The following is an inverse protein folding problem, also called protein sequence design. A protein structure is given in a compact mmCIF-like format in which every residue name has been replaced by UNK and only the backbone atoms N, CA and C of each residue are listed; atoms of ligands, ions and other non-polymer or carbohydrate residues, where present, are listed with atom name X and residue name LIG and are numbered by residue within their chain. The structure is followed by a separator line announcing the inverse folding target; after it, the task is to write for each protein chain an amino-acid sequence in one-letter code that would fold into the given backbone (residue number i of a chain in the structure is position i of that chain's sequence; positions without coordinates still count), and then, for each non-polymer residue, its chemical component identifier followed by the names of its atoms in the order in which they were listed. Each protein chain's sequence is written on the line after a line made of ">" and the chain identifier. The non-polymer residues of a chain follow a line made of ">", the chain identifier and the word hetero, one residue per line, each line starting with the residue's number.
data_IF_419247891981
#
_entry.id   IF_419247891981
#
_cell.length_a   1.000
_cell.length_b   1.000
_cell.length_c   1.000
_cell.angle_alpha   90.00
_cell.angle_beta   90.00
_cell.angle_gamma   90.00
#
_symmetry.space_group_name_H-M   'P 1'
#
loop_
_entity.id
_entity.type
_entity.pdbx_description
1 polymer ?
#
# COMPACT_ATOMS: atom_id res chain seq x y z
N UNK A 1 14.60 3.22 -56.49
CA UNK A 1 15.03 4.54 -56.34
C UNK A 1 14.14 4.51 -55.27
N UNK A 2 13.84 5.41 -54.01
CA UNK A 2 13.55 5.97 -52.76
C UNK A 2 12.91 4.54 -52.30
N UNK A 3 13.37 4.64 -51.01
CA UNK A 3 12.71 3.83 -49.59
C UNK A 3 11.70 5.21 -49.09
N UNK A 4 10.82 4.55 -48.73
CA UNK A 4 10.06 5.29 -47.45
C UNK A 4 9.42 4.43 -46.49
N UNK A 5 10.27 4.92 -45.23
CA UNK A 5 10.53 4.14 -44.39
C UNK A 5 8.66 4.74 -43.14
N UNK A 6 7.96 4.12 -42.63
CA UNK A 6 7.08 3.69 -41.93
C UNK A 6 7.58 3.83 -40.55
N UNK A 7 7.96 4.57 -39.59
CA UNK A 7 8.48 4.45 -38.01
C UNK A 7 7.19 4.01 -37.09
N UNK A 8 7.71 2.82 -37.00
CA UNK A 8 6.77 1.48 -35.66
C UNK A 8 7.59 2.07 -34.74
N UNK A 9 6.72 3.20 -34.15
CA UNK A 9 7.25 3.48 -32.59
C UNK A 9 6.97 2.34 -31.53
N UNK A 10 7.36 1.08 -31.47
CA UNK A 10 7.52 0.58 -29.98
C UNK A 10 8.21 1.17 -29.14
N UNK A 11 6.82 1.70 -28.40
CA UNK A 11 7.72 1.63 -26.97
C UNK A 11 7.00 0.67 -26.20
N UNK A 12 8.39 -0.35 -26.21
CA UNK A 12 8.81 -1.47 -25.56
C UNK A 12 9.46 -0.66 -23.91
N UNK A 13 8.42 -0.27 -23.37
CA UNK A 13 8.61 -0.49 -22.17
C UNK A 13 9.81 -1.36 -21.24
N UNK A 14 10.67 -1.81 -21.40
CA UNK A 14 11.30 -3.21 -20.74
C UNK A 14 11.26 -3.19 -19.01
N UNK A 15 10.14 -3.33 -18.74
CA UNK A 15 9.83 -4.07 -17.24
C UNK A 15 10.88 -4.90 -17.04
N UNK A 16 11.88 -4.47 -16.29
CA UNK A 16 13.02 -5.32 -16.08
C UNK A 16 12.03 -6.06 -14.62
N UNK A 17 12.28 -7.65 -14.21
CA UNK A 17 11.85 -7.45 -12.69
C UNK A 17 12.73 -7.69 -12.47
N UNK A 18 13.09 -7.70 -10.89
CA UNK A 18 13.64 -7.13 -9.97
C UNK A 18 13.89 -8.98 -9.26
N UNK A 19 14.13 -9.96 -10.09
CA UNK A 19 14.03 -11.53 -9.23
C UNK A 19 15.86 -11.60 -8.48
N UNK A 20 15.55 -11.15 -7.29
CA UNK A 20 16.50 -11.11 -6.57
C UNK A 20 16.35 -12.63 -5.83
N UNK A 21 17.37 -13.67 -6.05
CA UNK A 21 17.33 -15.21 -5.59
C UNK A 21 18.24 -15.48 -4.65
N UNK A 22 17.10 -16.39 -3.54
CA UNK A 22 17.56 -17.12 -2.38
C UNK A 22 17.38 -16.72 -1.21
N UNK A 23 17.56 -17.08 -0.23
CA UNK A 23 17.04 -18.71 -0.16
C UNK A 23 16.16 -19.04 0.95
N UNK A 24 15.10 -20.07 0.92
CA UNK A 24 14.05 -20.53 1.57
C UNK A 24 14.22 -21.33 2.90
N UNK A 25 13.95 -20.47 3.38
CA UNK A 25 13.58 -21.64 5.50
C UNK A 25 12.57 -20.62 6.13
N UNK A 26 11.59 -20.98 6.26
CA UNK A 26 10.61 -20.84 7.65
C UNK A 26 9.61 -19.66 7.57
N UNK A 27 8.34 -20.20 6.45
CA UNK A 27 7.33 -19.30 5.87
C UNK A 27 6.01 -19.73 6.69
N UNK A 28 6.11 -19.38 7.90
CA UNK A 28 5.00 -19.61 8.28
C UNK A 28 5.65 -18.58 10.06
N UNK A 29 5.99 -18.24 10.20
CA UNK A 29 6.12 -17.14 11.63
C UNK A 29 6.39 -15.69 10.85
N UNK A 30 6.62 -15.50 9.77
CA UNK A 30 7.16 -13.99 9.21
C UNK A 30 5.74 -12.98 9.35
N UNK A 31 4.80 -13.42 9.17
CA UNK A 31 3.26 -12.68 9.47
C UNK A 31 3.47 -12.13 10.74
N UNK A 32 2.66 -12.77 11.59
CA UNK A 32 2.68 -12.60 12.96
C UNK A 32 3.61 -11.72 13.48
N UNK A 33 4.92 -11.78 12.76
CA UNK A 33 6.18 -11.01 13.60
C UNK A 33 5.64 -9.40 12.82
N UNK A 34 5.27 -9.85 11.35
CA UNK A 34 5.34 -8.35 11.03
C UNK A 34 3.73 -7.28 11.28
N UNK A 35 2.91 -7.83 11.62
CA UNK A 35 1.89 -7.42 12.63
C UNK A 35 2.51 -6.74 13.82
N UNK A 36 2.97 -7.43 14.41
CA UNK A 36 3.64 -7.11 15.76
C UNK A 36 4.70 -6.11 15.62
N UNK A 37 5.75 -6.37 14.87
CA UNK A 37 6.54 -5.09 14.36
C UNK A 37 5.83 -4.06 13.99
N UNK A 38 5.21 -3.91 12.80
CA UNK A 38 4.40 -2.89 12.20
C UNK A 38 3.83 -1.77 13.52
N UNK A 39 3.33 -2.63 14.89
CA UNK A 39 2.36 -2.13 16.19
C UNK A 39 3.44 -1.68 16.82
N UNK A 40 4.81 -1.85 16.99
CA UNK A 40 5.84 -1.78 17.89
C UNK A 40 6.19 -0.33 17.15
N UNK A 41 6.34 -0.22 16.03
CA UNK A 41 7.24 1.02 15.51
C UNK A 41 5.73 1.75 15.09
N UNK A 42 4.74 1.72 14.98
CA UNK A 42 3.36 2.93 15.60
C UNK A 42 3.50 3.02 17.09
N UNK A 43 3.45 2.38 18.13
CA UNK A 43 3.41 2.24 19.53
C UNK A 43 4.67 3.41 19.64
N UNK A 44 6.00 3.16 19.44
CA UNK A 44 7.17 3.93 19.34
C UNK A 44 6.62 5.14 18.77
N UNK A 45 6.01 5.60 17.93
CA UNK A 45 5.80 6.56 16.81
C UNK A 45 6.95 7.20 15.71
N UNK A 46 7.37 5.71 15.85
CA UNK A 46 8.62 5.71 14.82
C UNK A 46 8.60 5.53 12.97
N UNK A 47 7.27 5.98 12.77
CA UNK A 47 7.06 5.61 11.45
C UNK A 47 7.85 5.35 10.69
N UNK A 48 8.69 6.47 10.68
CA UNK A 48 9.78 5.99 9.14
C UNK A 48 10.37 4.41 9.05
N UNK A 49 10.08 4.43 10.07
CA UNK A 49 10.94 2.34 9.51
C UNK A 49 10.06 1.86 9.08
N UNK A 50 8.98 1.90 9.00
CA UNK A 50 7.61 1.13 8.75
C UNK A 50 8.01 0.54 7.38
N UNK A 51 8.44 1.61 6.27
CA UNK A 51 8.44 1.37 5.03
C UNK A 51 9.61 -0.09 5.04
N UNK A 52 10.84 0.11 5.88
CA UNK A 52 12.38 -0.87 5.83
C UNK A 52 11.49 -2.15 6.03
N UNK A 53 10.46 -2.29 6.95
CA UNK A 53 9.85 -3.50 7.56
C UNK A 53 9.31 -4.73 6.21
N UNK A 54 8.87 -3.74 5.23
CA UNK A 54 8.17 -4.36 4.21
C UNK A 54 9.14 -4.90 3.11
N UNK A 55 10.74 -4.40 3.53
CA UNK A 55 11.41 -4.73 2.16
C UNK A 55 12.05 -6.10 2.51
N UNK A 56 11.89 -6.70 3.76
CA UNK A 56 12.30 -8.02 4.37
C UNK A 56 11.31 -9.34 3.93
N UNK A 57 10.19 -8.58 3.06
CA UNK A 57 8.96 -9.65 2.96
C UNK A 57 8.16 -9.79 1.77
N UNK A 58 9.24 -11.15 1.51
CA UNK A 58 9.16 -12.13 0.24
C UNK A 58 7.77 -12.63 0.16
N UNK A 59 6.15 -11.91 -0.41
CA UNK A 59 5.41 -12.33 -0.64
C UNK A 59 4.94 -13.01 0.69
N UNK A 60 4.36 -12.54 1.84
CA UNK A 60 3.27 -13.21 2.69
C UNK A 60 1.42 -12.69 2.36
N UNK A 61 1.34 -13.85 1.44
CA UNK A 61 -0.53 -13.19 1.60
C UNK A 61 -1.00 -13.58 2.96
N UNK A 62 -2.03 -13.02 3.40
CA UNK A 62 -3.28 -13.34 4.07
C UNK A 62 -4.15 -12.66 5.01
N UNK A 63 -3.37 -11.63 5.80
CA UNK A 63 -3.73 -10.86 6.60
C UNK A 63 -2.94 -9.19 6.25
N UNK A 64 -4.18 -8.55 6.34
CA UNK A 64 -3.07 -6.95 6.45
C UNK A 64 -2.34 -6.52 7.78
N UNK A 65 -0.85 -5.89 7.77
CA UNK A 65 -0.46 -6.11 9.05
C UNK A 65 -0.82 -4.63 9.79
N UNK A 66 -1.70 -3.76 9.35
CA UNK A 66 -2.77 -2.66 9.58
C UNK A 66 -4.00 -3.23 10.24
N UNK A 67 -4.43 -4.59 10.47
CA UNK A 67 -5.49 -4.96 10.61
C UNK A 67 -5.87 -4.31 12.43
N UNK A 68 -4.21 -4.57 13.28
CA UNK A 68 -4.62 -4.21 14.62
C UNK A 68 -5.29 -2.51 14.88
N UNK A 69 -5.39 -1.51 13.81
CA UNK A 69 -5.62 -0.44 13.94
C UNK A 69 -7.85 -0.66 13.90
N UNK A 70 -8.30 -1.97 14.24
CA UNK A 70 -9.74 -2.01 14.49
C UNK A 70 -9.85 -2.05 15.33
N UNK A 71 -8.63 -2.14 16.51
CA UNK A 71 -8.88 -2.30 18.11
C UNK A 71 -8.56 -0.80 18.65
N UNK A 72 -8.37 0.85 18.12
CA UNK A 72 -8.09 1.44 18.20
C UNK A 72 -9.70 2.84 17.88
N UNK A 73 -10.02 3.66 18.43
CA UNK A 73 -11.18 4.57 18.42
C UNK A 73 -10.84 5.14 17.07
N UNK A 74 -11.82 5.41 16.37
CA UNK A 74 -11.82 5.82 14.93
C UNK A 74 -10.84 7.34 14.56
N UNK A 75 -11.55 7.88 15.90
CA UNK A 75 -10.69 9.04 15.98
C UNK A 75 -9.34 9.02 15.99
N UNK A 76 -8.44 7.62 16.39
CA UNK A 76 -6.85 7.82 17.11
C UNK A 76 -6.82 6.79 15.50
N UNK A 77 -7.35 5.89 14.55
CA UNK A 77 -6.79 5.33 13.70
C UNK A 77 -6.86 6.53 12.76
N UNK A 78 -7.32 7.56 12.51
CA UNK A 78 -7.22 8.63 11.55
C UNK A 78 -6.21 9.81 11.67
N UNK A 79 -6.01 9.68 13.22
CA UNK A 79 -4.58 10.64 13.29
C UNK A 79 -3.29 9.91 13.19
N UNK A 80 -3.19 8.42 13.71
CA UNK A 80 -2.08 7.42 13.29
C UNK A 80 -1.67 7.63 12.23
N UNK A 81 -2.75 7.47 11.30
CA UNK A 81 -3.09 7.07 9.53
C UNK A 81 -2.16 8.29 8.97
N UNK A 82 -2.95 9.28 9.32
CA UNK A 82 -2.37 10.84 8.96
C UNK A 82 -0.54 10.95 9.30
N UNK A 83 -0.64 10.89 10.88
CA UNK A 83 1.35 11.02 10.98
C UNK A 83 1.81 10.08 10.61
N UNK A 84 1.27 8.74 9.60
CA UNK A 84 2.24 7.71 9.13
C UNK A 84 2.47 8.14 7.36
N UNK A 85 1.15 8.88 6.50
CA UNK A 85 1.29 9.75 5.50
C UNK A 85 2.67 10.71 5.75
N UNK A 86 2.22 11.55 6.75
CA UNK A 86 3.56 12.63 6.89
C UNK A 86 4.66 11.93 7.37
N UNK A 87 5.12 11.19 7.63
CA UNK A 87 6.11 10.58 8.19
C UNK A 87 6.58 10.01 6.44
N UNK A 88 6.20 9.78 5.53
CA UNK A 88 6.74 9.09 4.27
C UNK A 88 6.64 10.44 3.67
N UNK A 89 6.68 11.43 3.92
CA UNK A 89 7.25 12.42 2.54
C UNK A 89 8.23 12.92 2.50
N UNK A 90 9.53 12.91 3.78
CA UNK A 90 10.82 12.75 2.83
C UNK A 90 11.34 11.61 2.75
N UNK A 91 10.76 10.56 2.96
CA UNK A 91 11.69 9.14 2.86
C UNK A 91 11.76 9.16 0.90
N UNK A 92 13.06 8.71 1.15
CA UNK A 92 13.94 8.60 -0.29
C UNK A 92 14.51 6.99 -0.44
N UNK A 93 14.18 6.22 -1.75
CA UNK A 93 14.05 6.10 -2.97
C UNK A 93 12.09 6.52 -2.64
N UNK A 94 11.78 7.38 -3.44
CA UNK A 94 10.11 7.52 -3.55
C UNK A 94 9.23 6.22 -3.69
N UNK A 95 9.71 5.00 -3.86
CA UNK A 95 9.31 3.67 -4.03
C UNK A 95 9.09 2.91 -2.94
N UNK A 96 9.87 3.31 -1.99
CA UNK A 96 10.14 2.49 -0.65
C UNK A 96 8.88 2.14 0.12
N UNK A 97 7.88 3.48 -0.07
CA UNK A 97 6.80 3.15 0.71
C UNK A 97 5.76 2.65 -0.01
N UNK A 98 5.75 1.94 -1.43
CA UNK A 98 4.83 1.80 -2.23
C UNK A 98 4.38 0.82 -1.40
N UNK A 99 4.66 -0.40 -0.85
CA UNK A 99 3.80 -1.53 -0.46
C UNK A 99 3.21 -1.39 1.22
N UNK A 100 3.76 -0.38 2.01
CA UNK A 100 2.96 0.12 3.13
C UNK A 100 1.64 1.08 2.83
N UNK A 101 2.21 1.82 1.75
CA UNK A 101 0.71 2.52 1.22
C UNK A 101 -0.57 1.41 0.41
N UNK A 102 0.02 0.35 -0.15
CA UNK A 102 -0.71 -0.75 -0.52
C UNK A 102 -1.63 -1.21 0.24
N UNK A 103 -1.23 -1.45 1.58
CA UNK A 103 -1.44 -2.15 2.61
C UNK A 103 -2.46 -1.35 3.57
N UNK A 104 -2.20 -0.08 3.90
CA UNK A 104 -2.99 0.76 4.61
C UNK A 104 -3.97 1.42 3.80
N UNK A 105 -3.57 1.67 2.35
CA UNK A 105 -5.15 1.28 1.66
C UNK A 105 -6.23 0.63 1.41
N UNK A 106 -5.30 -0.90 1.36
CA UNK A 106 -6.74 -2.10 2.26
C UNK A 106 -7.38 -2.07 2.70
N UNK A 107 -6.58 -1.58 3.88
CA UNK A 107 -7.42 -1.50 5.33
C UNK A 107 -7.96 -0.24 5.99
N UNK A 108 -7.83 0.59 4.71
CA UNK A 108 -8.57 1.31 4.65
C UNK A 108 -10.33 1.28 3.91
N UNK A 109 -10.45 0.94 2.93
CA UNK A 109 -11.60 0.25 2.01
C UNK A 109 -12.24 -1.10 2.92
N UNK A 110 -11.28 -1.83 3.56
CA UNK A 110 -12.00 -2.40 4.28
C UNK A 110 -12.51 -2.18 5.78
N UNK A 111 -12.25 -1.00 5.69
CA UNK A 111 -12.90 -0.26 7.43
C UNK A 111 -14.35 0.40 7.24
N UNK A 112 -15.11 0.81 8.46
CA UNK A 112 -16.36 0.85 8.79
C UNK A 112 -16.83 2.25 7.81
N UNK A 113 -15.70 2.98 7.49
CA UNK A 113 -15.96 4.55 6.77
C UNK A 113 -14.39 5.10 6.08
N UNK A 114 -14.98 4.02 5.03
CA UNK A 114 -13.70 3.93 3.99
C UNK A 114 -13.27 5.15 3.35
N UNK A 115 -13.65 6.41 2.87
CA UNK A 115 -13.89 7.27 1.81
C UNK A 115 -12.87 8.38 2.13
N UNK A 116 -12.84 8.89 3.53
CA UNK A 116 -11.79 10.06 3.82
C UNK A 116 -10.72 9.17 4.49
N UNK A 117 -10.58 8.32 4.98
CA UNK A 117 -9.04 7.79 4.68
C UNK A 117 -8.56 7.31 3.60
N UNK A 118 -8.68 6.35 2.82
CA UNK A 118 -8.58 5.71 1.32
C UNK A 118 -8.42 6.77 0.75
N UNK A 119 -9.00 7.77 0.20
CA UNK A 119 -8.90 8.65 -0.44
C UNK A 119 -7.82 9.62 -0.11
N UNK A 120 -7.19 10.48 1.30
CA UNK A 120 -6.03 10.54 1.37
C UNK A 120 -4.92 9.80 1.86
N UNK A 121 -4.90 8.43 1.62
CA UNK A 121 -4.21 7.46 1.36
C UNK A 121 -3.42 7.62 -0.16
N UNK A 122 -4.75 7.47 -0.97
CA UNK A 122 -4.44 7.29 -2.53
C UNK A 122 -3.87 8.49 -3.21
N UNK A 123 -4.44 9.64 -2.72
CA UNK A 123 -3.58 11.24 -3.10
C UNK A 123 -2.02 11.70 -2.78
N UNK A 124 -1.61 10.69 -1.46
CA UNK A 124 -1.17 11.18 -1.08
C UNK A 124 0.25 9.83 -1.76
N UNK A 125 -0.42 8.42 -2.61
CA UNK A 125 0.57 7.40 -3.01
C UNK A 125 0.50 8.15 -4.39
N UNK A 126 -0.01 8.98 -4.81
CA UNK A 126 0.08 9.63 -6.42
C UNK A 126 0.65 10.58 -6.49
N UNK A 127 0.69 11.82 -5.23
CA UNK A 127 1.89 12.59 -4.92
C UNK A 127 3.39 12.36 -4.66
N UNK A 128 2.99 10.86 -4.00
CA UNK A 128 4.50 10.52 -3.77
C UNK A 128 5.27 10.11 -5.36
N UNK A 129 4.61 9.55 -6.44
CA UNK A 129 4.99 9.01 -7.46
C UNK A 129 5.10 7.46 -7.42
N UNK A 130 4.18 7.35 -6.67
CA UNK A 130 4.06 5.48 -6.51
C UNK A 130 2.42 5.43 -7.23
N UNK A 131 2.57 3.95 -7.52
CA UNK A 131 1.44 3.76 -8.58
C UNK A 131 0.60 2.75 -7.91
N UNK A 132 -0.31 3.01 -7.48
CA UNK A 132 -1.25 2.27 -6.71
C UNK A 132 -1.64 0.73 -7.50
N UNK A 133 -1.85 -0.47 -6.39
CA UNK A 133 -1.73 -1.83 -7.10
C UNK A 133 -3.32 -1.91 -7.85
N UNK A 134 -3.49 -2.51 -9.00
CA UNK A 134 -4.34 -2.84 -9.78
C UNK A 134 -5.37 -3.28 -8.97
N UNK A 135 -5.62 -4.26 -7.85
CA UNK A 135 -6.57 -4.43 -7.33
C UNK A 135 -6.87 -3.54 -6.36
N UNK A 136 -6.63 -2.48 -6.10
CA UNK A 136 -7.04 -0.99 -5.38
C UNK A 136 -8.23 -0.64 -6.39
N UNK A 137 -7.98 -0.52 -7.73
CA UNK A 137 -9.33 -0.36 -8.22
C UNK A 137 -10.48 -0.87 -8.28
N UNK A 138 -10.56 -2.02 -8.22
CA UNK A 138 -11.56 -2.87 -8.04
C UNK A 138 -12.29 -2.89 -6.77
N UNK A 139 -11.34 -2.93 -5.52
CA UNK A 139 -11.73 -2.64 -4.01
C UNK A 139 -12.55 -1.04 -3.80
N UNK A 140 -11.94 -0.01 -4.52
CA UNK A 140 -12.03 0.98 -4.45
C UNK A 140 -14.12 1.14 -5.57
N UNK A 141 -14.40 0.49 -6.57
CA UNK A 141 -15.47 0.36 -7.14
C UNK A 141 -16.62 -0.21 -6.55
N UNK A 142 -16.16 -1.72 -5.76
CA UNK A 142 -17.05 -2.34 -4.67
C UNK A 142 -17.22 -1.86 -3.76
N UNK A 143 -16.66 -1.27 -3.16
CA UNK A 143 -16.28 -0.42 -1.64
C UNK A 143 -17.36 1.02 -2.24
N UNK A 144 -17.30 1.44 -3.16
CA UNK A 144 -17.80 2.66 -3.81
C UNK A 144 -19.68 2.33 -3.58
N UNK A 145 -19.85 1.16 -4.65
CA UNK A 145 -21.17 0.62 -4.79
C UNK A 145 -21.68 0.11 -3.49
N UNK A 146 -21.29 -0.70 -2.68
CA UNK A 146 -21.98 -1.22 -1.58
C UNK A 146 -22.71 -0.09 -0.51
N UNK A 147 -21.55 1.13 -0.37
CA UNK A 147 -21.87 2.22 0.26
C UNK A 147 -23.01 2.93 -0.31
N UNK A 148 -23.18 2.83 -1.60
CA UNK A 148 -24.42 4.13 -1.74
C UNK A 148 -25.39 2.76 -2.16
N UNK A 149 -25.42 1.48 -2.12
CA UNK A 149 -26.71 0.75 -1.44
C UNK A 149 -27.28 0.95 -0.45
N UNK A 150 -26.44 0.83 0.39
CA UNK A 150 -26.36 1.11 1.99
C UNK A 150 -26.86 1.88 2.27
N UNK A 151 -26.36 3.58 2.00
CA UNK A 151 -26.99 4.92 1.48
C UNK A 151 -28.77 4.96 1.01
N UNK A 152 -29.22 4.36 0.64
CA UNK A 152 -30.34 4.01 -0.10
C UNK A 152 -31.65 2.91 0.66
N UNK A 153 -31.04 2.69 1.35
CA UNK A 153 -31.72 1.68 2.19
C UNK A 153 -32.47 2.50 3.50
#
# INVERSE_FOLDING_TARGET
>A
MVIGATMQNRFLLHFRPFLSRCPSACSVSSLQNLEQAVREEVEAKNYVKIPDLFISLESCQNSNPFSFFSSFPHNLQVHIVDEILQSFIPIRPRSKPQLAYSYLLSYSLQSSHPFPLALAVLQRTLRSGCLPVPQTRDLLSSTWLERRCLSQS
#
